data_IF_660142233805
#
_entry.id   IF_660142233805
#
_cell.length_a   1.000
_cell.length_b   1.000
_cell.length_c   1.000
_cell.angle_alpha   90.00
_cell.angle_beta   90.00
_cell.angle_gamma   90.00
#
_symmetry.space_group_name_H-M   'P 1'
#
loop_
_entity.id
_entity.type
_entity.pdbx_description
1 polymer ?
#
# COMPACT_ATOMS: atom_id res chain seq x y z
N UNK A 1 -19.34 -14.24 27.31
CA UNK A 1 -18.79 -13.42 27.10
C UNK A 1 -19.31 -11.88 26.31
N UNK A 2 -18.67 -10.79 27.06
CA UNK A 2 -19.35 -9.66 25.93
C UNK A 2 -18.37 -10.27 24.59
N UNK A 3 -19.67 -9.55 22.94
CA UNK A 3 -18.86 -9.54 22.15
C UNK A 3 -18.22 -8.27 22.23
N UNK A 4 -16.35 -8.60 21.65
CA UNK A 4 -15.50 -7.64 21.54
C UNK A 4 -15.95 -6.88 20.16
N UNK A 5 -16.12 -5.40 20.37
CA UNK A 5 -16.28 -4.99 19.00
C UNK A 5 -14.84 -3.96 18.67
N UNK A 6 -14.57 -4.37 17.56
CA UNK A 6 -12.89 -4.34 16.90
C UNK A 6 -13.07 -3.49 15.83
N UNK A 7 -12.78 -1.91 15.91
CA UNK A 7 -12.60 -0.51 15.40
C UNK A 7 -12.06 -0.13 14.80
N UNK A 8 -10.55 -0.64 15.08
CA UNK A 8 -8.48 -0.44 14.53
C UNK A 8 -8.70 -0.92 13.15
N UNK A 9 -9.52 -0.43 12.23
CA UNK A 9 -8.96 -1.40 11.36
C UNK A 9 -8.09 -0.89 9.86
N UNK A 10 -7.85 0.36 10.45
CA UNK A 10 -6.49 1.08 10.18
C UNK A 10 -5.68 0.15 10.09
N UNK A 11 -5.44 -0.24 11.64
CA UNK A 11 -3.79 -1.12 12.16
C UNK A 11 -4.02 -2.57 11.33
N UNK A 12 -5.06 -3.11 11.28
CA UNK A 12 -5.39 -4.54 10.70
C UNK A 12 -6.50 -5.02 10.61
N UNK A 13 -7.27 -5.67 9.69
CA UNK A 13 -8.20 -6.40 9.86
C UNK A 13 -8.76 -7.92 10.12
N UNK A 14 -9.94 -8.20 10.17
CA UNK A 14 -9.77 -9.86 10.88
C UNK A 14 -9.85 -10.08 9.21
N UNK A 15 -8.96 -11.50 8.78
CA UNK A 15 -9.70 -12.47 7.84
C UNK A 15 -10.51 -13.01 7.35
N UNK A 16 -11.40 -12.94 6.12
CA UNK A 16 -12.71 -13.21 6.04
C UNK A 16 -12.62 -15.17 6.19
N UNK A 17 -13.81 -15.36 6.72
CA UNK A 17 -13.83 -16.82 6.34
C UNK A 17 -13.78 -17.43 5.02
N UNK A 18 -14.31 -17.06 3.85
CA UNK A 18 -14.34 -17.28 1.98
C UNK A 18 -12.64 -17.12 1.84
N UNK A 19 -11.53 -16.46 3.17
CA UNK A 19 -10.26 -16.40 2.73
C UNK A 19 -9.49 -17.55 3.20
N UNK A 20 -9.86 -17.55 4.49
CA UNK A 20 -9.76 -18.22 5.57
C UNK A 20 -9.87 -19.93 4.51
N UNK A 21 -11.01 -20.21 3.80
CA UNK A 21 -11.20 -21.31 3.17
C UNK A 21 -10.62 -21.70 1.81
N UNK A 22 -10.11 -20.48 1.17
CA UNK A 22 -9.60 -20.57 -0.08
C UNK A 22 -7.71 -21.00 0.18
N UNK A 23 -7.69 -20.50 1.56
CA UNK A 23 -6.17 -20.82 1.88
C UNK A 23 -6.34 -22.11 2.20
N UNK A 24 -7.15 -22.81 2.80
CA UNK A 24 -6.68 -23.84 4.02
C UNK A 24 -6.76 -25.03 3.07
N UNK A 25 -6.75 -25.44 1.31
CA UNK A 25 -6.02 -26.09 0.81
C UNK A 25 -4.81 -26.29 0.47
N UNK A 26 -4.01 -25.10 0.39
CA UNK A 26 -2.62 -25.17 0.19
C UNK A 26 -1.77 -25.32 1.62
N UNK A 27 -2.21 -25.13 2.91
CA UNK A 27 -1.61 -25.46 3.87
C UNK A 27 -1.70 -27.16 4.34
N UNK A 28 -1.97 -28.04 3.26
CA UNK A 28 -1.82 -29.01 3.85
C UNK A 28 -2.12 -30.21 2.67
N UNK A 29 -2.96 -29.81 1.86
CA UNK A 29 -2.98 -30.80 0.58
C UNK A 29 -2.06 -30.50 -0.66
N UNK A 30 -1.77 -29.26 -1.00
CA UNK A 30 -1.56 -28.71 -2.31
C UNK A 30 -0.19 -28.19 -1.80
N UNK A 31 0.83 -28.89 -1.09
CA UNK A 31 1.84 -28.17 -0.45
C UNK A 31 2.88 -27.95 -1.51
N UNK A 32 3.03 -28.12 -3.03
CA UNK A 32 4.12 -27.85 -3.65
C UNK A 32 4.48 -27.01 -3.63
N UNK A 33 6.10 -27.22 -4.11
CA UNK A 33 6.63 -25.65 -4.14
C UNK A 33 7.00 -25.46 -5.87
N UNK A 34 6.42 -24.08 -5.77
CA UNK A 34 5.94 -23.57 -7.60
C UNK A 34 7.55 -23.95 -8.25
N UNK A 35 8.71 -23.60 -7.62
CA UNK A 35 9.81 -23.98 -8.18
C UNK A 35 9.86 -25.27 -9.37
N UNK A 36 9.64 -26.80 -8.74
CA UNK A 36 9.56 -27.78 -8.95
C UNK A 36 9.26 -28.05 -10.65
N UNK A 37 9.89 -28.90 -11.22
CA UNK A 37 9.10 -29.06 -12.52
C UNK A 37 7.85 -30.16 -12.56
N UNK A 38 7.49 -30.86 -11.15
CA UNK A 38 6.45 -31.90 -11.39
C UNK A 38 5.43 -31.50 -10.74
N UNK A 39 4.13 -32.42 -11.07
CA UNK A 39 2.63 -32.27 -11.08
C UNK A 39 2.27 -31.21 -9.95
N UNK A 40 2.93 -31.50 -8.96
CA UNK A 40 2.40 -31.06 -7.45
C UNK A 40 3.09 -29.25 -7.70
N UNK A 41 4.56 -29.43 -8.23
CA UNK A 41 4.47 -28.08 -8.15
C UNK A 41 3.85 -26.99 -9.10
N UNK A 42 3.73 -27.87 -10.29
CA UNK A 42 2.96 -26.61 -11.12
C UNK A 42 1.79 -26.52 -10.78
N UNK A 43 0.96 -28.08 -10.07
CA UNK A 43 -0.09 -27.03 -9.09
C UNK A 43 0.01 -25.82 -8.66
N UNK A 44 0.91 -25.88 -7.57
CA UNK A 44 1.32 -24.12 -6.68
C UNK A 44 1.65 -23.33 -7.89
N UNK A 45 2.38 -23.62 -8.87
CA UNK A 45 2.78 -22.21 -9.76
C UNK A 45 1.75 -21.83 -10.31
N UNK A 46 0.61 -22.96 -10.82
CA UNK A 46 -0.48 -22.22 -11.69
C UNK A 46 -1.36 -21.53 -10.52
N UNK A 47 -1.84 -21.50 -9.56
CA UNK A 47 -2.66 -20.99 -8.34
C UNK A 47 -1.60 -19.67 -8.24
N UNK A 48 -0.63 -19.44 -7.88
CA UNK A 48 0.35 -18.33 -8.27
C UNK A 48 -0.15 -16.97 -9.03
N UNK A 49 -0.27 -17.54 -10.67
CA UNK A 49 -0.46 -16.79 -11.58
C UNK A 49 -1.71 -16.68 -11.78
N UNK A 50 -2.55 -17.49 -11.47
CA UNK A 50 -3.98 -17.12 -11.06
C UNK A 50 -4.19 -16.04 -10.19
N UNK A 51 -3.63 -16.06 -9.11
CA UNK A 51 -3.43 -14.92 -8.07
C UNK A 51 -3.01 -13.65 -8.26
N UNK A 52 -1.70 -13.89 -9.57
CA UNK A 52 -0.91 -12.97 -10.08
C UNK A 52 -2.34 -12.03 -10.71
N UNK A 53 -2.71 -12.66 -12.03
CA UNK A 53 -4.18 -12.11 -12.71
C UNK A 53 -4.90 -11.20 -12.12
N UNK A 54 -5.98 -11.88 -10.87
CA UNK A 54 -6.78 -11.20 -10.06
C UNK A 54 -5.88 -10.30 -9.13
N UNK A 55 -4.77 -9.60 -9.17
CA UNK A 55 -4.14 -8.70 -8.15
C UNK A 55 -4.13 -7.81 -9.73
N UNK A 56 -3.54 -8.27 -10.52
CA UNK A 56 -3.47 -7.40 -11.87
C UNK A 56 -4.57 -7.35 -12.37
N UNK A 57 -5.68 -7.83 -12.14
CA UNK A 57 -6.99 -6.94 -12.68
C UNK A 57 -7.37 -5.80 -12.09
N UNK A 58 -7.37 -6.05 -10.81
CA UNK A 58 -7.54 -4.72 -9.54
C UNK A 58 -7.06 -3.63 -9.88
N UNK A 59 -5.83 -3.74 -10.60
CA UNK A 59 -5.08 -2.51 -10.86
C UNK A 59 -5.27 -1.58 -12.53
N UNK A 60 -5.55 -3.16 -13.13
CA UNK A 60 -5.70 -2.94 -14.57
C UNK A 60 -4.05 -2.65 -14.93
N UNK A 61 -3.71 -3.15 -13.93
CA UNK A 61 -2.02 -4.18 -14.43
C UNK A 61 -1.74 -5.00 -15.70
N UNK A 62 -0.41 -5.10 -16.36
CA UNK A 62 -0.26 -6.52 -16.34
C UNK A 62 0.05 -7.72 -15.33
N UNK A 63 0.05 -8.93 -15.54
CA UNK A 63 0.39 -9.47 -14.66
C UNK A 63 2.17 -9.30 -14.67
N UNK A 64 2.91 -8.85 -15.61
CA UNK A 64 4.20 -9.13 -15.70
C UNK A 64 4.58 -7.74 -14.36
N UNK A 65 3.59 -6.56 -14.09
CA UNK A 65 3.79 -5.86 -12.94
C UNK A 65 3.39 -6.14 -11.68
N UNK A 66 3.58 -7.52 -11.48
CA UNK A 66 3.09 -7.86 -9.80
C UNK A 66 4.17 -8.93 -9.17
N UNK A 67 4.66 -8.22 -8.22
CA UNK A 67 5.59 -9.09 -7.54
C UNK A 67 5.25 -9.50 -6.46
N UNK A 68 5.25 -10.10 -5.98
CA UNK A 68 4.44 -10.76 -4.55
C UNK A 68 5.49 -10.56 -3.52
N UNK A 69 5.25 -10.16 -2.13
CA UNK A 69 6.14 -9.86 -1.03
C UNK A 69 5.63 -10.27 0.49
N UNK A 70 6.26 -10.23 1.52
CA UNK A 70 6.04 -10.81 2.93
C UNK A 70 4.52 -9.26 3.54
N UNK A 71 4.44 -8.30 2.73
CA UNK A 71 3.98 -7.24 2.81
C UNK A 71 4.04 -5.44 2.78
N UNK A 72 3.36 -4.32 2.95
CA UNK A 72 3.70 -3.19 2.36
C UNK A 72 4.80 -3.11 2.96
N UNK A 73 5.92 -3.26 4.17
CA UNK A 73 7.26 -2.92 4.52
C UNK A 73 7.82 -3.50 4.17
N UNK A 74 7.78 -4.56 3.14
CA UNK A 74 8.99 -5.09 2.44
C UNK A 74 8.71 -4.19 1.10
N UNK A 75 7.60 -4.21 0.45
CA UNK A 75 7.50 -3.42 -0.78
C UNK A 75 7.74 -2.34 -0.58
N UNK A 76 7.95 -1.57 0.30
CA UNK A 76 8.60 -0.03 0.70
C UNK A 76 9.89 -0.05 0.34
N UNK A 77 10.55 -1.11 1.36
CA UNK A 77 11.62 -1.13 1.66
C UNK A 77 12.28 -1.43 0.36
N UNK A 78 11.78 -2.50 -0.44
CA UNK A 78 12.37 -2.55 -1.91
C UNK A 78 11.93 -1.04 -2.87
N UNK A 79 10.93 -0.55 -2.97
CA UNK A 79 10.76 0.48 -4.02
C UNK A 79 11.85 1.11 -3.89
N UNK A 80 11.90 2.23 -2.47
CA UNK A 80 12.63 3.01 -1.92
C UNK A 80 14.31 2.90 -2.12
N UNK A 81 14.75 1.75 -1.57
CA UNK A 81 16.38 1.48 -1.49
C UNK A 81 16.81 1.13 -2.78
N UNK A 82 15.67 0.46 -3.65
CA UNK A 82 16.60 -0.16 -4.62
C UNK A 82 16.35 0.57 -5.96
N UNK A 83 15.61 1.59 -5.90
CA UNK A 83 15.62 3.05 -6.45
C UNK A 83 16.31 3.91 -6.52
N UNK A 84 16.54 3.87 -5.63
CA UNK A 84 17.73 4.84 -5.09
C UNK A 84 18.85 4.28 -5.37
N UNK A 85 19.46 3.20 -5.19
CA UNK A 85 20.78 2.49 -5.64
C UNK A 85 20.45 1.90 -7.21
N UNK A 86 19.16 1.69 -7.75
CA UNK A 86 19.90 1.62 -9.29
C UNK A 86 19.80 3.46 -10.20
N UNK A 87 19.42 4.29 -9.35
CA UNK A 87 19.35 5.96 -9.57
C UNK A 87 20.88 6.57 -9.56
N UNK A 88 21.81 5.67 -8.85
CA UNK A 88 22.47 6.30 -8.01
C UNK A 88 23.81 7.40 -8.75
N UNK A 89 23.73 6.94 -10.29
CA UNK A 89 24.67 7.66 -11.07
C UNK A 89 23.73 8.68 -11.62
N UNK A 90 22.90 8.79 -11.82
CA UNK A 90 21.41 9.89 -12.31
C UNK A 90 21.50 10.98 -11.22
N UNK A 91 21.73 10.57 -9.83
CA UNK A 91 21.31 11.70 -8.54
C UNK A 91 21.11 10.81 -7.36
N UNK A 92 20.98 11.61 -6.08
CA UNK A 92 20.76 10.98 -5.13
C UNK A 92 19.67 11.21 -4.09
N UNK A 93 18.66 12.46 -4.86
CA UNK A 93 18.07 12.92 -3.90
C UNK A 93 16.42 12.62 -4.33
N UNK A 94 15.56 11.88 -2.75
CA UNK A 94 14.33 11.65 -2.83
C UNK A 94 13.44 12.85 -2.01
N UNK A 95 12.43 12.69 -3.11
CA UNK A 95 11.14 13.44 -2.21
C UNK A 95 10.12 12.35 -1.73
N UNK A 96 9.87 12.67 -0.42
CA UNK A 96 8.38 12.07 0.67
C UNK A 96 8.11 12.68 1.80
N UNK A 97 6.71 12.75 1.82
CA UNK A 97 6.30 12.93 3.18
C UNK A 97 7.02 13.64 4.85
N UNK A 98 6.56 13.74 5.36
CA UNK A 98 6.92 13.54 7.09
C UNK A 98 5.40 12.42 7.64
N UNK A 99 4.32 12.74 6.90
CA UNK A 99 3.47 11.43 7.95
C UNK A 99 3.63 10.09 6.75
N UNK A 100 4.44 9.79 6.20
CA UNK A 100 4.24 8.50 5.81
C UNK A 100 4.49 7.47 6.66
N UNK A 101 4.16 6.18 6.26
CA UNK A 101 5.14 5.49 7.22
C UNK A 101 6.23 4.87 7.66
N UNK A 102 6.34 4.39 8.79
CA UNK A 102 7.62 4.42 9.41
C UNK A 102 8.28 3.15 8.69
N UNK A 103 8.03 2.34 7.39
CA UNK A 103 8.40 1.17 6.12
C UNK A 103 9.37 2.45 5.48
N UNK A 104 8.62 3.62 5.07
CA UNK A 104 9.36 4.85 4.63
C UNK A 104 10.50 5.48 4.47
N UNK A 105 9.84 6.50 6.02
CA UNK A 105 10.59 7.25 6.43
C UNK A 105 11.76 6.80 6.85
N UNK A 106 12.24 5.20 7.90
CA UNK A 106 13.14 5.05 8.32
C UNK A 106 14.08 4.09 6.99
N UNK A 107 13.46 3.73 6.17
CA UNK A 107 13.71 3.68 4.45
C UNK A 107 14.98 4.83 4.35
N UNK A 108 14.48 6.02 3.95
CA UNK A 108 14.81 7.11 3.82
C UNK A 108 15.81 7.60 4.84
N UNK A 109 15.61 7.37 6.13
CA UNK A 109 16.73 7.48 7.11
C UNK A 109 17.55 6.87 7.17
N UNK A 110 17.73 5.74 6.50
CA UNK A 110 19.00 4.86 6.28
C UNK A 110 19.34 5.37 5.04
N UNK A 111 18.66 5.60 3.90
CA UNK A 111 19.30 6.22 3.07
C UNK A 111 20.10 7.45 3.26
N UNK A 112 19.66 8.43 3.59
CA UNK A 112 20.44 9.64 4.40
C UNK A 112 21.87 8.97 5.04
N UNK A 113 22.03 8.19 5.76
CA UNK A 113 23.05 7.80 6.47
C UNK A 113 23.99 7.03 5.62
N UNK A 114 23.54 7.15 4.55
CA UNK A 114 24.53 6.33 2.81
C UNK A 114 24.88 7.49 2.01
N UNK A 115 24.41 8.71 2.34
CA UNK A 115 24.39 9.92 1.78
C UNK A 115 23.61 10.10 0.49
N UNK A 116 22.71 9.62 0.59
CA UNK A 116 21.24 10.28 -0.28
C UNK A 116 20.83 11.52 0.68
N UNK A 117 20.31 12.50 -0.11
CA UNK A 117 19.58 13.40 0.49
C UNK A 117 18.04 13.45 0.34
N UNK A 118 17.25 13.78 1.26
CA UNK A 118 16.13 13.54 1.51
C UNK A 118 14.67 14.62 2.09
N UNK A 119 14.56 15.15 0.67
CA UNK A 119 13.92 16.24 1.18
C UNK A 119 12.01 15.80 1.94
N UNK A 120 12.06 15.74 3.30
CA UNK A 120 10.32 15.58 3.33
C UNK A 120 9.64 16.73 3.66
N UNK A 121 8.53 16.88 2.85
CA UNK A 121 7.50 17.75 2.75
C UNK A 121 6.40 17.65 3.80
N UNK A 122 6.50 18.90 4.50
CA UNK A 122 5.33 18.87 5.66
C UNK A 122 3.77 18.98 5.48
N UNK A 123 3.31 18.68 5.66
CA UNK A 123 1.84 18.49 5.13
C UNK A 123 0.74 19.77 6.01
N UNK A 124 0.07 20.16 5.63
CA UNK A 124 -1.18 21.14 6.31
C UNK A 124 -1.71 20.68 7.39
N UNK A 125 -2.60 21.37 7.92
CA UNK A 125 -3.79 21.23 8.87
C UNK A 125 -4.59 20.10 9.09
N UNK A 126 -4.50 19.24 8.10
CA UNK A 126 -5.67 18.37 6.71
C UNK A 126 -4.97 17.37 6.70
N UNK A 127 -3.25 17.07 7.10
CA UNK A 127 -2.72 16.18 6.34
C UNK A 127 -2.48 16.03 4.95
N UNK A 128 -2.66 17.04 4.15
CA UNK A 128 -2.30 17.20 2.82
C UNK A 128 -1.59 17.92 2.47
N UNK A 129 -0.71 17.14 1.81
CA UNK A 129 0.17 18.00 0.27
C UNK A 129 -0.29 18.83 -0.69
N UNK A 130 0.40 19.67 -1.40
CA UNK A 130 0.32 20.45 -2.31
C UNK A 130 1.05 19.55 -3.75
N UNK A 131 0.48 19.83 -4.74
CA UNK A 131 1.24 19.26 -6.11
C UNK A 131 2.33 20.46 -6.22
N UNK A 132 2.18 21.57 -5.68
CA UNK A 132 3.31 22.72 -5.99
C UNK A 132 4.45 22.74 -5.05
N UNK A 133 3.92 22.24 -3.48
CA UNK A 133 5.23 21.85 -2.98
C UNK A 133 6.72 20.61 -3.37
N UNK A 134 5.77 19.59 -4.20
CA UNK A 134 6.55 18.70 -4.51
C UNK A 134 7.42 19.37 -5.88
N UNK A 135 6.29 20.08 -7.06
CA UNK A 135 7.23 21.03 -7.69
C UNK A 135 8.59 21.67 -7.52
N UNK A 136 8.20 22.68 -6.20
CA UNK A 136 9.20 23.54 -6.11
C UNK A 136 10.53 22.31 -5.11
N UNK A 137 10.29 21.68 -4.91
CA UNK A 137 11.60 21.11 -3.87
C UNK A 137 12.52 19.67 -5.16
N UNK A 138 11.36 19.59 -6.44
CA UNK A 138 12.32 19.13 -7.64
C UNK A 138 13.74 19.83 -7.72
N UNK A 139 14.85 18.89 -7.57
CA UNK A 139 16.08 18.99 -7.76
C UNK A 139 16.58 18.53 -9.20
N UNK A 140 17.69 19.21 -10.01
CA UNK A 140 18.23 18.17 -11.24
C UNK A 140 18.52 17.28 -11.13
N UNK A 141 18.98 16.43 -9.60
CA UNK A 141 19.50 15.03 -8.87
C UNK A 141 18.48 14.44 -8.42
N UNK A 142 17.18 14.68 -8.17
CA UNK A 142 15.92 13.89 -7.98
C UNK A 142 15.98 12.48 -9.01
N UNK A 143 15.53 11.46 -8.13
CA UNK A 143 15.44 10.56 -8.28
C UNK A 143 14.20 9.56 -8.31
N UNK A 144 13.47 9.83 -7.35
CA UNK A 144 12.29 9.59 -6.74
C UNK A 144 11.82 10.55 -6.07
N UNK A 145 10.26 10.18 -6.08
CA UNK A 145 9.39 10.80 -5.58
C UNK A 145 8.58 9.89 -4.65
N UNK A 146 8.25 9.58 -3.37
CA UNK A 146 7.75 8.56 -2.63
C UNK A 146 6.52 9.62 -2.08
N UNK A 147 5.44 9.21 -1.83
CA UNK A 147 4.28 10.02 -1.18
C UNK A 147 3.23 8.52 -0.98
N UNK A 148 2.28 8.78 0.20
CA UNK A 148 1.69 7.44 0.33
C UNK A 148 0.19 7.92 -0.07
N UNK A 149 -0.54 7.04 -0.25
CA UNK A 149 -1.58 7.44 -1.18
C UNK A 149 -2.33 7.99 -0.32
N UNK A 150 -3.06 7.06 0.96
CA UNK A 150 -3.85 7.84 1.71
C UNK A 150 -3.28 7.56 3.01
N UNK A 151 -3.12 8.63 4.03
CA UNK A 151 -2.78 8.29 5.83
C UNK A 151 -3.07 7.30 6.45
N UNK A 152 -2.62 6.52 6.84
CA UNK A 152 -3.27 5.36 7.88
C UNK A 152 -4.07 5.81 9.11
N UNK A 153 -3.52 6.93 9.43
CA UNK A 153 -3.92 7.66 11.17
C UNK A 153 -5.55 8.94 10.50
N UNK A 154 -4.98 9.82 10.28
CA UNK A 154 -5.94 10.56 9.47
C UNK A 154 -7.13 10.45 8.39
N UNK A 155 -6.74 9.60 7.68
CA UNK A 155 -7.37 8.96 6.58
C UNK A 155 -7.26 9.52 5.37
N UNK A 156 -6.83 11.13 5.30
CA UNK A 156 -6.42 12.09 4.70
C UNK A 156 -6.02 11.15 3.44
N UNK A 157 -6.60 11.46 1.65
CA UNK A 157 -6.05 10.71 0.66
C UNK A 157 -5.05 11.84 -0.24
N UNK A 158 -4.24 11.39 -0.94
CA UNK A 158 -3.03 13.20 -1.53
C UNK A 158 -3.01 12.94 -2.88
N UNK A 159 -3.09 13.99 -3.06
CA UNK A 159 -3.12 14.68 -5.04
C UNK A 159 -2.28 13.55 -5.67
N UNK A 160 -2.30 12.21 -5.58
CA UNK A 160 -1.58 11.05 -6.16
C UNK A 160 -1.37 11.14 -7.60
N UNK A 161 -2.34 12.14 -8.16
CA UNK A 161 -3.10 11.86 -9.93
C UNK A 161 -2.06 13.38 -10.62
N UNK A 162 -2.01 14.19 -9.84
CA UNK A 162 -1.44 15.75 -9.61
C UNK A 162 0.20 15.47 -9.57
N UNK A 163 0.81 14.76 -8.65
CA UNK A 163 1.91 14.55 -8.08
C UNK A 163 2.81 13.62 -9.13
N UNK A 164 1.64 12.48 -9.58
CA UNK A 164 2.29 11.43 -10.82
C UNK A 164 2.44 11.94 -12.34
N UNK A 165 1.52 13.05 -12.44
CA UNK A 165 1.81 14.12 -13.73
C UNK A 165 2.94 14.97 -13.87
N UNK A 166 3.28 15.59 -12.33
CA UNK A 166 4.84 16.16 -12.14
C UNK A 166 5.77 15.39 -12.42
N UNK A 167 5.92 14.05 -11.73
CA UNK A 167 7.04 13.59 -11.70
C UNK A 167 7.37 12.67 -13.21
N UNK A 168 6.01 12.37 -14.12
CA UNK A 168 6.26 11.73 -15.24
C UNK A 168 6.89 12.86 -16.56
N UNK A 169 6.30 14.26 -16.25
CA UNK A 169 6.99 15.28 -17.14
C UNK A 169 8.19 15.57 -16.70
N UNK A 170 8.90 15.30 -15.43
CA UNK A 170 9.87 15.66 -14.78
C UNK A 170 11.11 14.48 -15.41
N UNK A 171 10.70 13.27 -15.58
CA UNK A 171 10.75 11.98 -15.98
C UNK A 171 12.02 11.65 -14.04
N UNK A 172 10.87 11.83 -13.55
CA UNK A 172 11.32 11.39 -11.93
C UNK A 172 10.62 10.11 -11.80
N UNK A 173 11.10 9.14 -11.08
CA UNK A 173 10.11 7.77 -10.72
C UNK A 173 9.15 8.18 -9.33
N UNK A 174 7.87 7.73 -9.32
CA UNK A 174 6.68 8.21 -8.84
C UNK A 174 6.85 6.16 -7.68
N UNK A 175 6.74 6.23 -6.77
CA UNK A 175 6.25 5.33 -5.47
C UNK A 175 5.24 6.08 -4.99
N UNK A 176 4.19 5.05 -4.55
CA UNK A 176 2.91 5.82 -3.80
C UNK A 176 2.42 4.48 -2.87
N UNK A 177 3.20 4.44 -1.47
CA UNK A 177 2.32 3.12 -0.31
C UNK A 177 0.69 3.49 -0.34
N UNK A 178 0.57 2.81 -1.28
CA UNK A 178 -1.16 2.31 -1.09
C UNK A 178 -1.88 1.32 -0.33
N UNK A 179 -0.94 0.94 0.89
CA UNK A 179 -1.83 -0.33 1.72
C UNK A 179 -2.85 0.61 2.62
N UNK A 180 -3.19 1.28 2.68
CA UNK A 180 -4.47 2.48 3.31
C UNK A 180 -5.08 2.04 2.30
N UNK A 181 -5.16 2.62 1.19
CA UNK A 181 -6.01 3.04 -0.17
C UNK A 181 -6.37 1.37 -1.18
N UNK A 182 -5.41 0.64 -1.45
CA UNK A 182 -5.96 -0.37 -2.21
C UNK A 182 -6.83 -1.31 -1.50
N UNK A 183 -8.19 -1.56 -2.21
CA UNK A 183 -9.23 -2.10 -2.06
C UNK A 183 -9.91 -1.24 -1.00
N UNK A 184 -9.54 0.01 -0.99
CA UNK A 184 -10.55 0.82 0.14
C UNK A 184 -11.25 2.14 -0.96
N UNK A 185 -10.13 2.18 -1.94
CA UNK A 185 -10.81 3.04 -3.38
C UNK A 185 -10.35 2.33 -4.28
N UNK A 186 -11.66 2.98 -5.53
CA UNK A 186 -10.77 2.17 -6.72
C UNK A 186 -9.51 2.90 -7.07
N UNK A 187 -8.86 1.62 -7.53
CA UNK A 187 -7.46 1.97 -8.18
C UNK A 187 -6.90 1.48 -9.54
N UNK A 188 -6.95 3.05 -10.02
CA UNK A 188 -5.79 2.13 -11.54
C UNK A 188 -4.86 2.81 -11.71
N UNK A 189 -3.71 1.85 -12.26
CA UNK A 189 -2.42 2.20 -12.62
C UNK A 189 -2.41 3.06 -14.50
N UNK A 190 -3.93 2.91 -14.72
CA UNK A 190 -3.96 3.43 -16.35
C UNK A 190 -4.45 4.79 -16.12
N UNK A 191 -5.00 5.07 -15.04
CA UNK A 191 -5.30 6.55 -14.57
C UNK A 191 -4.55 7.07 -13.88
N UNK A 192 -3.94 7.16 -12.56
CA UNK A 192 -2.78 7.43 -11.72
C UNK A 192 -1.39 7.08 -12.27
N UNK A 193 -0.38 8.18 -12.41
CA UNK A 193 0.77 7.66 -13.39
C UNK A 193 1.40 7.50 -12.09
N UNK A 194 1.77 6.08 -11.76
CA UNK A 194 2.68 5.70 -10.65
C UNK A 194 3.73 4.85 -11.53
N UNK A 195 4.18 4.69 -10.84
CA UNK A 195 5.32 3.83 -11.39
C UNK A 195 5.77 2.49 -10.61
N UNK A 196 5.81 2.94 -9.67
CA UNK A 196 5.73 1.68 -7.82
C UNK A 196 4.09 2.02 -7.23
N UNK A 197 3.62 0.92 -6.68
CA UNK A 197 2.84 0.76 -5.67
C UNK A 197 2.82 -0.42 -4.70
N UNK A 198 2.81 0.02 -3.16
CA UNK A 198 2.85 -1.22 -2.38
C UNK A 198 1.37 -1.43 -1.95
N UNK A 199 1.14 -2.36 -1.26
CA UNK A 199 -0.20 -3.00 -0.84
C UNK A 199 0.48 -3.84 0.06
N UNK A 200 -0.87 -4.69 0.95
CA UNK A 200 -0.37 -5.55 1.88
C UNK A 200 -1.56 -5.74 2.30
N UNK A 201 -1.91 -7.26 1.94
CA UNK A 201 -3.01 -8.02 2.35
C UNK A 201 -4.28 -8.01 3.69
N UNK A 202 -3.70 -8.10 4.86
CA UNK A 202 -4.11 -7.55 5.98
C UNK A 202 -4.71 -6.53 6.29
N UNK A 203 -4.76 -5.60 5.48
CA UNK A 203 -5.86 -3.88 5.38
C UNK A 203 -7.21 -3.94 4.79
N UNK A 204 -7.29 -5.28 3.87
CA UNK A 204 -8.55 -5.38 3.08
C UNK A 204 -9.07 -7.37 3.37
N UNK A 205 -9.17 -7.44 4.97
CA UNK A 205 -9.31 -8.95 5.17
C UNK A 205 -8.87 -10.00 4.39
N UNK A 206 -7.32 -9.87 4.22
CA UNK A 206 -6.37 -10.87 3.96
C UNK A 206 -5.63 -11.54 4.76
N UNK A 207 -4.83 -12.82 4.81
CA UNK A 207 -3.73 -12.65 5.57
C UNK A 207 -2.61 -12.04 5.42
N UNK A 208 -1.85 -12.06 7.17
CA UNK A 208 -1.00 -11.12 7.44
C UNK A 208 0.50 -11.95 7.09
N UNK A 209 1.88 -11.37 6.50
CA UNK A 209 2.84 -11.47 5.65
C UNK A 209 2.36 -12.24 4.47
N UNK A 210 1.79 -11.75 3.99
CA UNK A 210 1.78 -11.19 2.51
C UNK A 210 1.38 -9.85 1.75
N UNK A 211 1.74 -9.21 0.57
CA UNK A 211 1.97 -8.06 0.26
C UNK A 211 1.57 -8.10 -1.52
N UNK A 212 2.16 -7.02 -1.97
CA UNK A 212 2.65 -6.87 -3.35
C UNK A 212 3.45 -5.79 -3.52
N UNK A 213 4.21 -5.78 -4.78
CA UNK A 213 4.99 -4.38 -5.55
C UNK A 213 4.17 -4.68 -6.57
N UNK A 214 3.43 -3.19 -7.07
CA UNK A 214 3.40 -3.14 -8.36
C UNK A 214 4.72 -2.14 -8.91
N UNK A 215 5.43 -2.83 -9.87
CA UNK A 215 6.41 -1.90 -11.05
C UNK A 215 6.07 -2.53 -12.37
N UNK A 216 6.13 -0.99 -12.51
CA UNK A 216 5.36 -0.39 -14.11
C UNK A 216 6.85 -1.26 -14.74
N UNK A 217 5.93 -1.97 -15.99
CA UNK A 217 6.78 -2.31 -17.38
C UNK A 217 7.72 -1.05 -17.48
N UNK A 218 9.16 -1.70 -17.80
CA UNK A 218 10.39 -0.72 -18.13
C UNK A 218 11.25 -0.20 -17.35
N UNK A 219 10.60 -0.54 -16.22
CA UNK A 219 11.96 0.11 -14.72
C UNK A 219 12.67 -0.88 -14.60
N UNK A 220 13.61 -0.50 -14.48
CA UNK A 220 14.82 -1.86 -13.72
C UNK A 220 15.07 -1.21 -12.83
N UNK A 221 14.37 -2.16 -11.59
CA UNK A 221 14.71 -2.12 -10.34
C UNK A 221 15.65 -3.62 -9.99
N UNK A 222 16.56 -3.89 -8.93
CA UNK A 222 17.44 -4.90 -8.76
C UNK A 222 16.90 -5.81 -7.86
N UNK A 223 16.99 -6.38 -7.77
CA UNK A 223 16.61 -7.88 -6.64
C UNK A 223 16.68 -7.50 -5.32
N UNK A 224 15.82 -7.40 -4.83
CA UNK A 224 15.60 -7.03 -2.94
C UNK A 224 15.89 -8.05 -2.51
N UNK A 225 15.97 -9.43 -2.57
CA UNK A 225 15.85 -10.27 -1.67
C UNK A 225 16.64 -11.33 -2.85
N UNK A 226 17.64 -11.79 -2.13
CA UNK A 226 19.18 -12.48 -3.46
C UNK A 226 19.03 -13.87 -3.30
N UNK A 227 18.57 -15.10 -3.86
CA UNK A 227 18.79 -16.01 -3.85
C UNK A 227 17.93 -16.99 -4.97
N UNK A 228 17.15 -17.77 -5.30
CA UNK A 228 16.43 -18.39 -6.69
C UNK A 228 15.96 -17.65 -7.38
N UNK A 229 14.77 -18.30 -8.56
CA UNK A 229 14.62 -17.47 -9.35
C UNK A 229 12.69 -17.33 -8.93
N UNK A 230 12.67 -17.01 -8.04
CA UNK A 230 11.27 -16.55 -7.65
C UNK A 230 11.01 -15.10 -8.01
N UNK A 231 9.73 -14.83 -8.05
CA UNK A 231 9.19 -13.62 -8.57
C UNK A 231 10.33 -12.95 -10.04
N UNK A 232 10.69 -13.74 -11.01
CA UNK A 232 11.10 -13.61 -12.26
C UNK A 232 12.32 -13.27 -11.95
N UNK A 233 13.14 -13.53 -10.74
CA UNK A 233 14.73 -13.27 -10.40
C UNK A 233 14.86 -12.04 -9.47
N UNK A 234 13.38 -11.09 -9.38
CA UNK A 234 13.62 -9.83 -8.27
C UNK A 234 13.18 -9.89 -7.01
N UNK A 235 13.03 -11.30 -6.43
CA UNK A 235 12.39 -11.22 -5.05
C UNK A 235 12.39 -13.13 -5.03
N UNK A 236 13.68 -13.21 -4.22
CA UNK A 236 14.01 -14.86 -3.87
C UNK A 236 13.32 -15.45 -2.57
N UNK A 237 13.23 -16.49 -2.55
CA UNK A 237 12.41 -17.52 -1.32
C UNK A 237 10.94 -18.08 -1.83
N UNK A 238 11.16 -19.15 -1.44
CA UNK A 238 9.79 -19.71 -1.67
C UNK A 238 8.86 -19.33 -1.26
N UNK A 239 7.51 -19.44 -2.41
CA UNK A 239 6.73 -18.57 -2.32
C UNK A 239 5.52 -19.01 -1.52
N UNK A 240 4.94 -17.95 -0.80
CA UNK A 240 4.06 -18.08 0.53
C UNK A 240 2.33 -18.55 -0.63
N UNK A 241 2.44 -19.92 -1.10
CA UNK A 241 1.01 -20.23 -2.18
C UNK A 241 0.20 -19.65 -1.33
N UNK A 242 -0.54 -20.57 0.12
CA UNK A 242 -1.91 -20.04 0.99
C UNK A 242 -1.53 -18.52 0.98
N UNK A 243 -0.92 -17.96 1.43
CA UNK A 243 -0.86 -16.43 1.27
C UNK A 243 -1.09 -15.62 0.40
N UNK A 244 -0.84 -15.82 -0.78
CA UNK A 244 -1.02 -15.39 -2.22
C UNK A 244 -2.31 -15.64 -2.18
N UNK A 245 -2.61 -17.10 -2.80
CA UNK A 245 -4.34 -17.29 -2.88
C UNK A 245 -5.29 -16.70 -1.83
N UNK A 246 -4.94 -16.54 -0.66
CA UNK A 246 -5.36 -15.50 0.53
C UNK A 246 -5.64 -14.25 0.19
N UNK A 247 -4.95 -13.77 -0.26
CA UNK A 247 -4.40 -12.19 -0.83
C UNK A 247 -5.50 -12.15 -1.76
N UNK A 248 -5.16 -13.01 -3.06
CA UNK A 248 -6.10 -12.39 -4.33
C UNK A 248 -7.54 -13.00 -3.93
N UNK A 249 -7.66 -13.98 -3.22
CA UNK A 249 -9.75 -13.74 -2.74
C UNK A 249 -10.04 -12.72 -1.90
N UNK A 250 -9.14 -12.46 -1.06
CA UNK A 250 -9.36 -10.62 -0.12
C UNK A 250 -9.62 -9.76 -1.35
N UNK A 251 -8.80 -9.52 -2.42
CA UNK A 251 -9.06 -8.53 -3.45
C UNK A 251 -10.17 -8.46 -4.34
N UNK A 252 -10.60 -9.80 -4.39
CA UNK A 252 -11.68 -11.00 -5.25
C UNK A 252 -13.20 -10.09 -4.63
N UNK A 253 -13.21 -10.24 -3.23
CA UNK A 253 -14.30 -9.80 -2.45
C UNK A 253 -14.26 -8.07 -2.95
N UNK A 254 -13.45 -7.78 -1.83
CA UNK A 254 -13.52 -6.38 -1.90
C UNK A 254 -13.68 -5.31 -3.00
N UNK A 255 -13.02 -5.82 -4.77
CA UNK A 255 -13.41 -5.24 -5.35
C UNK A 255 -14.77 -5.48 -5.94
N UNK A 256 -15.00 -6.64 -6.01
CA UNK A 256 -16.28 -7.26 -6.51
C UNK A 256 -17.49 -6.31 -5.68
N UNK A 257 -17.67 -5.75 -4.54
CA UNK A 257 -18.65 -5.18 -3.45
C UNK A 257 -18.16 -4.10 -2.95
N UNK A 258 -17.00 -3.58 -3.93
CA UNK A 258 -16.77 -2.04 -3.60
C UNK A 258 -17.45 -0.81 -3.74
N UNK A 259 -18.20 -0.93 -4.52
CA UNK A 259 -19.20 0.27 -4.37
C UNK A 259 -20.15 0.60 -3.76
N UNK A 260 -20.86 -0.50 -3.10
CA UNK A 260 -21.92 -0.97 -2.18
C UNK A 260 -21.19 -0.62 -1.05
N UNK A 261 -20.22 -1.40 -0.56
CA UNK A 261 -19.57 -0.97 0.93
C UNK A 261 -18.66 0.17 1.02
N UNK A 262 -18.08 0.77 -0.25
CA UNK A 262 -17.68 2.06 0.26
C UNK A 262 -19.01 3.37 0.24
N UNK A 263 -20.34 3.57 -0.27
CA UNK A 263 -21.10 3.77 -0.38
C UNK A 263 -21.96 3.66 1.13
N UNK A 264 -22.04 2.86 2.24
CA UNK A 264 -21.95 2.50 3.55
C UNK A 264 -20.92 2.56 4.48
N UNK A 265 -19.27 3.07 4.40
CA UNK A 265 -18.83 3.26 4.84
C UNK A 265 -18.97 4.87 5.10
N UNK A 266 -18.87 5.62 4.06
CA UNK A 266 -19.17 7.38 3.98
C UNK A 266 -20.00 7.45 4.68
N UNK A 267 -21.04 6.53 4.86
CA UNK A 267 -22.65 7.15 5.30
C UNK A 267 -22.50 7.09 6.83
N UNK A 268 -21.68 6.24 7.12
CA UNK A 268 -21.76 5.98 8.60
C UNK A 268 -20.71 6.82 9.31
N UNK A 269 -19.51 6.85 7.98
CA UNK A 269 -18.45 8.03 8.61
C UNK A 269 -18.91 9.25 9.18
N UNK A 270 -19.53 9.64 7.75
CA UNK A 270 -20.53 11.07 8.01
C UNK A 270 -21.62 11.28 9.15
N UNK A 271 -22.30 10.05 9.63
CA UNK A 271 -23.01 9.99 10.55
C UNK A 271 -22.08 10.10 11.71
N UNK A 272 -21.16 9.16 12.20
CA UNK A 272 -20.33 9.40 13.08
C UNK A 272 -19.80 10.79 13.19
N UNK A 273 -19.27 11.19 12.39
CA UNK A 273 -18.47 12.75 12.20
C UNK A 273 -19.38 13.87 12.87
N UNK A 274 -20.54 13.69 12.37
CA UNK A 274 -21.96 14.59 12.39
C UNK A 274 -22.55 14.57 13.88
N UNK A 275 -22.18 13.15 14.57
CA UNK A 275 -22.63 13.28 15.87
C UNK A 275 -21.85 13.24 17.15
N UNK A 276 -20.34 13.21 16.84
CA UNK A 276 -19.51 13.67 17.52
C UNK A 276 -19.22 14.80 17.60
N UNK A 277 -19.12 15.65 16.62
CA UNK A 277 -18.88 16.99 16.51
C UNK A 277 -20.26 17.82 17.15
N UNK A 278 -21.43 17.20 17.46
CA UNK A 278 -22.48 17.78 18.09
C UNK A 278 -22.52 17.53 19.23
N UNK A 279 -22.24 16.37 19.74
CA UNK A 279 -22.67 15.97 20.87
C UNK A 279 -21.22 15.84 22.03
N UNK A 280 -20.28 16.32 21.48
CA UNK A 280 -18.79 16.13 22.39
C UNK A 280 -18.28 17.30 22.33
N UNK A 281 -18.15 17.87 23.49
CA UNK A 281 -17.60 19.51 23.26
C UNK A 281 -16.47 19.50 22.94
N UNK A 282 -15.52 20.36 22.36
CA UNK A 282 -14.22 20.22 22.72
C UNK A 282 -13.45 19.07 21.80
N UNK A 283 -14.11 18.57 21.04
CA UNK A 283 -13.81 17.29 19.60
C UNK A 283 -13.43 17.90 18.25
N UNK A 284 -12.11 17.41 18.00
CA UNK A 284 -11.48 17.82 16.49
C UNK A 284 -11.45 16.69 16.08
N UNK A 285 -11.78 17.04 14.62
CA UNK A 285 -11.49 15.77 13.48
C UNK A 285 -11.03 16.31 12.99
N UNK A 286 -9.51 15.26 13.19
CA UNK A 286 -8.13 14.86 12.20
C UNK A 286 -8.32 14.45 10.71
N UNK A 287 -7.60 15.30 9.94
CA UNK A 287 -7.62 14.86 8.59
C UNK A 287 -8.68 15.89 7.75
N UNK A 288 -8.40 15.44 6.57
CA UNK A 288 -9.79 16.29 5.94
C UNK A 288 -10.52 16.24 5.59
N UNK A 289 -11.97 16.39 6.29
CA UNK A 289 -13.51 16.38 6.15
C UNK A 289 -13.77 15.65 4.98
N UNK A 290 -13.91 15.64 3.58
CA UNK A 290 -14.57 14.83 2.41
C UNK A 290 -13.36 14.41 1.83
N UNK A 291 -12.09 14.70 1.69
CA UNK A 291 -10.97 13.90 0.68
C UNK A 291 -10.40 13.12 1.44
N UNK A 292 -10.81 11.89 1.93
CA UNK A 292 -10.52 10.89 3.17
C UNK A 292 -11.06 9.77 3.05
N UNK A 293 -10.35 8.40 3.50
CA UNK A 293 -10.65 7.41 3.05
C UNK A 293 -12.30 7.28 3.61
N UNK A 294 -12.91 6.24 2.94
CA UNK A 294 -14.33 5.86 3.23
C UNK A 294 -14.79 5.51 4.47
N UNK A 295 -13.59 4.26 5.51
CA UNK A 295 -13.87 3.77 6.70
C UNK A 295 -13.16 4.41 7.34
N UNK A 296 -12.48 5.41 7.47
CA UNK A 296 -11.47 6.18 8.18
C UNK A 296 -12.17 7.57 9.21
N UNK A 297 -12.39 7.56 10.51
CA UNK A 297 -12.29 8.73 11.19
C UNK A 297 -11.16 9.01 12.82
N UNK A 298 -10.53 10.13 12.64
CA UNK A 298 -9.55 10.23 13.82
C UNK A 298 -10.40 11.28 14.49
N UNK A 299 -10.39 11.37 15.83
CA UNK A 299 -10.57 12.86 16.27
C UNK A 299 -9.47 12.95 17.50
N UNK A 300 -9.28 13.90 18.18
CA UNK A 300 -8.86 13.97 18.93
C UNK A 300 -9.92 15.36 20.30
N UNK A 301 -9.74 14.82 21.72
CA UNK A 301 -10.68 15.29 22.41
C UNK A 301 -9.84 16.18 23.49
N UNK A 302 -10.59 17.16 23.78
CA UNK A 302 -9.41 18.69 24.89
C UNK A 302 -9.03 17.52 26.25
N UNK A 303 -8.00 17.84 26.38
CA UNK A 303 -7.88 17.31 27.80
C UNK A 303 -7.96 15.25 28.02
N UNK A 304 -7.76 15.03 27.05
CA UNK A 304 -7.60 13.38 26.81
C UNK A 304 -6.52 13.08 26.20
N UNK A 305 -5.87 12.02 26.69
CA UNK A 305 -4.95 11.44 25.91
C UNK A 305 -5.65 9.71 25.40
N UNK A 306 -4.98 9.62 23.99
CA UNK A 306 -5.75 8.78 23.05
C UNK A 306 -5.13 7.28 23.79
N UNK A 307 -4.52 6.64 24.92
CA UNK A 307 -4.12 5.77 25.06
C UNK A 307 -5.53 5.50 26.60
N UNK A 308 -5.61 6.57 26.65
CA UNK A 308 -7.05 6.54 27.90
C UNK A 308 -9.11 6.20 27.30
N UNK A 309 -8.50 6.09 25.89
CA UNK A 309 -9.84 5.70 25.24
C UNK A 309 -10.05 4.52 24.99
#
# INVERSE_FOLDING_TARGET
MSKQIYLDNAATTQMSDAVKQAMEPYLQENYGNASTAYSIGEDARRELEKSREVIAATLHAKTSEIYFTSGGSESDNWAVKNIAAACKKKGRHIITTNIEHHAILNSCEYLEKLGYDVTYLEVDGDGLISPEQVMDAIRPDTTLISVMFANNEVGTIEPIYQIGKIAREKQILFHTDAVQAYAQIPLSVNYYPVDLLSASAHKFHGPKGVGFLYIRDGIDIPSFIHGGSQERGKRAGTENVAGIVGMAKAAEIAYGNMRKRVQKEIMLRNYLIERVMHEIPDAKLNGHRSIRLPGNVNFSFKGLEGASL
#
